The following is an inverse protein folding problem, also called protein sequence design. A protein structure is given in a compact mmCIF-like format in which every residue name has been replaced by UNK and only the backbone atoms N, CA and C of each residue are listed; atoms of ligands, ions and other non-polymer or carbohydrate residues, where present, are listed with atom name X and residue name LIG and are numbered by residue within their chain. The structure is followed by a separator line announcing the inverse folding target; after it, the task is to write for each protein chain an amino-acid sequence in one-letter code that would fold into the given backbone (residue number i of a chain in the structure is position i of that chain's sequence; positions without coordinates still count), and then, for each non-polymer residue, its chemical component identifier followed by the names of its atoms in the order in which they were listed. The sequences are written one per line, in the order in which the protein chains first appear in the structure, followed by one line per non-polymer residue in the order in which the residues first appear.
data_IF_431374601452
#
_entry.id   IF_431374601452
#
_cell.length_a   1.000
_cell.length_b   1.000
_cell.length_c   1.000
_cell.angle_alpha   90.00
_cell.angle_beta   90.00
_cell.angle_gamma   90.00
#
_symmetry.space_group_name_H-M   'P 1'
#
loop_
_entity.id
_entity.type
_entity.pdbx_description
1 polymer ?
#
# COMPACT_ATOMS: atom_id res chain seq x y z
N UNK A 1 -10.10 -12.26 15.92
CA UNK A 1 -9.42 -10.96 16.47
C UNK A 1 -8.42 -10.98 16.81
N UNK A 2 -8.01 -12.02 17.45
CA UNK A 2 -6.17 -12.19 17.43
C UNK A 2 -5.67 -12.08 16.23
N UNK A 3 -6.40 -12.47 15.27
CA UNK A 3 -5.85 -12.86 13.68
C UNK A 3 -5.84 -11.20 12.93
N UNK A 4 -6.35 -10.73 13.78
CA UNK A 4 -5.60 -8.80 12.88
C UNK A 4 -4.82 -8.44 13.14
N UNK A 5 -4.03 -8.03 14.33
CA UNK A 5 -2.72 -7.57 14.29
C UNK A 5 -2.01 -8.47 14.12
N UNK A 6 -1.99 -9.93 14.07
CA UNK A 6 -0.74 -10.21 13.29
C UNK A 6 -1.02 -10.26 11.74
N UNK A 7 -2.08 -10.64 11.20
CA UNK A 7 -2.00 -10.42 9.86
C UNK A 7 -2.23 -9.10 9.23
N UNK A 8 -2.23 -7.46 10.10
CA UNK A 8 -1.43 -6.40 9.40
C UNK A 8 -0.36 -6.15 9.90
N UNK A 9 0.38 -6.87 10.83
CA UNK A 9 2.20 -7.08 11.11
C UNK A 9 2.50 -7.82 10.08
N UNK A 10 2.13 -8.94 9.49
CA UNK A 10 2.32 -10.20 8.61
C UNK A 10 2.65 -8.89 7.28
N UNK A 11 1.01 -8.02 7.15
CA UNK A 11 1.12 -7.44 5.89
C UNK A 11 2.30 -6.12 5.63
N UNK A 12 2.47 -5.73 7.06
CA UNK A 12 3.60 -4.26 7.15
C UNK A 12 4.61 -4.97 6.70
N UNK A 13 5.16 -6.14 7.51
CA UNK A 13 6.12 -6.47 7.36
C UNK A 13 6.97 -6.94 5.80
N UNK A 14 5.85 -6.86 4.79
CA UNK A 14 6.07 -7.82 3.24
C UNK A 14 6.89 -6.14 2.67
N UNK A 15 6.57 -5.32 2.95
CA UNK A 15 7.42 -3.92 2.40
C UNK A 15 8.33 -3.55 2.22
N UNK A 16 9.28 -4.17 3.58
CA UNK A 16 10.73 -4.48 3.77
C UNK A 16 11.18 -5.19 2.62
N UNK A 17 11.20 -6.15 2.01
CA UNK A 17 11.12 -7.14 1.58
C UNK A 17 10.87 -6.79 -0.35
N UNK A 18 10.26 -5.82 -0.91
CA UNK A 18 9.80 -5.45 -1.47
C UNK A 18 9.83 -3.88 -2.08
N UNK A 19 10.12 -3.42 -1.86
CA UNK A 19 11.65 -2.10 -1.73
C UNK A 19 10.67 -1.03 -1.13
N UNK A 20 9.83 -1.31 0.12
CA UNK A 20 9.32 -0.60 1.13
C UNK A 20 10.08 -0.46 2.95
N UNK A 21 9.34 0.36 3.49
CA UNK A 21 10.30 1.04 4.37
C UNK A 21 10.08 -0.22 5.73
N UNK A 22 11.35 -0.44 6.53
CA UNK A 22 10.84 -1.35 7.65
C UNK A 22 10.21 -1.07 8.72
N UNK A 23 9.58 0.39 9.02
CA UNK A 23 8.77 1.16 10.13
C UNK A 23 7.74 1.98 9.50
N UNK A 24 6.24 2.33 10.16
CA UNK A 24 5.67 3.01 10.14
C UNK A 24 5.50 4.46 10.37
N UNK A 25 4.86 5.01 9.68
CA UNK A 25 5.47 6.81 9.51
C UNK A 25 3.77 7.03 10.56
N UNK A 26 2.92 6.48 10.79
CA UNK A 26 1.55 7.06 11.11
C UNK A 26 0.97 5.67 11.17
N UNK A 27 0.01 5.76 12.42
CA UNK A 27 -1.01 4.74 13.15
C UNK A 27 -2.23 5.79 13.05
N UNK A 28 -3.44 5.57 12.79
CA UNK A 28 -4.78 5.93 13.26
C UNK A 28 -5.74 4.82 13.72
N UNK A 29 -6.95 5.54 14.38
CA UNK A 29 -8.08 4.55 14.66
C UNK A 29 -8.90 5.33 14.57
N UNK A 30 -9.75 4.77 13.05
CA UNK A 30 -11.33 5.41 13.26
C UNK A 30 -11.95 4.53 13.84
N UNK A 31 -13.38 5.40 14.80
CA UNK A 31 -14.41 5.01 15.16
C UNK A 31 -15.48 4.86 14.41
N UNK A 32 -16.29 3.49 14.74
CA UNK A 32 -17.53 3.50 14.00
C UNK A 32 -17.98 3.98 12.22
N UNK A 33 -16.86 4.91 11.69
CA UNK A 33 -17.06 4.88 10.19
C UNK A 33 -15.86 6.55 10.41
N UNK A 34 -15.65 6.47 8.68
CA UNK A 34 -14.43 7.85 8.71
C UNK A 34 -14.75 9.22 8.80
N UNK A 35 -15.99 9.34 9.20
CA UNK A 35 -16.19 10.83 9.74
C UNK A 35 -15.89 11.02 11.26
N UNK A 36 -16.03 10.07 11.96
CA UNK A 36 -15.91 10.39 13.26
C UNK A 36 -14.70 10.84 13.26
N UNK A 37 -14.25 11.74 14.68
CA UNK A 37 -12.94 11.65 14.81
C UNK A 37 -12.30 10.41 15.59
N UNK A 38 -10.73 10.47 14.96
CA UNK A 38 -10.02 9.60 15.24
C UNK A 38 -9.70 9.61 17.18
N UNK A 39 -9.81 8.07 17.52
CA UNK A 39 -9.84 7.62 18.71
C UNK A 39 -8.39 7.39 19.16
N UNK A 40 -7.13 7.50 18.39
CA UNK A 40 -6.09 7.44 18.69
C UNK A 40 -5.44 7.40 16.80
N UNK A 41 -4.49 8.91 16.98
CA UNK A 41 -3.54 9.07 16.21
C UNK A 41 -2.40 9.52 16.82
N UNK A 42 -1.30 8.97 15.91
CA UNK A 42 0.34 9.43 16.23
C UNK A 42 1.08 8.87 14.77
N UNK A 43 2.15 10.11 14.51
CA UNK A 43 3.00 10.58 13.64
C UNK A 43 4.46 10.52 14.29
N UNK A 44 5.11 8.96 13.78
CA UNK A 44 6.03 8.74 14.32
C UNK A 44 7.51 9.53 13.26
N UNK A 45 7.50 9.64 12.01
CA UNK A 45 8.47 10.47 11.24
C UNK A 45 8.77 9.37 10.30
N UNK A 46 9.62 10.18 9.88
CA UNK A 46 9.92 9.02 8.09
C UNK A 46 11.50 8.42 8.43
N UNK A 47 11.60 7.46 7.63
CA UNK A 47 13.45 6.86 7.70
C UNK A 47 13.38 6.24 9.11
N UNK A 48 14.56 6.80 9.51
CA UNK A 48 14.91 6.48 11.17
C UNK A 48 14.56 6.67 12.18
N UNK A 49 13.04 7.72 12.10
CA UNK A 49 12.15 7.72 12.73
C UNK A 49 10.89 7.39 12.79
N UNK A 50 10.79 6.30 11.87
CA UNK A 50 9.43 5.79 11.53
C UNK A 50 9.67 4.42 12.66
N UNK A 51 8.46 4.21 13.18
CA UNK A 51 7.82 3.05 14.11
C UNK A 51 8.18 1.76 13.72
N UNK A 52 8.90 0.52 14.77
CA UNK A 52 8.93 -0.36 14.53
C UNK A 52 7.46 -1.12 14.66
N UNK A 53 6.96 -1.65 13.35
CA UNK A 53 5.49 -2.59 12.80
C UNK A 53 4.96 -2.87 14.10
N UNK A 54 5.05 -3.60 14.55
CA UNK A 54 4.78 -4.46 16.08
C UNK A 54 4.60 -3.37 16.82
N UNK A 55 5.51 -2.43 17.16
CA UNK A 55 4.86 -1.41 18.67
C UNK A 55 3.78 -0.81 17.83
N UNK A 56 4.02 -0.21 16.75
CA UNK A 56 2.63 0.80 16.13
C UNK A 56 1.35 -0.50 16.56
N UNK A 57 1.27 -1.35 15.68
CA UNK A 57 -0.09 -2.31 15.69
C UNK A 57 -0.17 -2.66 16.91
N UNK A 58 0.54 -2.72 18.11
CA UNK A 58 0.24 -2.96 19.62
C UNK A 58 -0.40 -1.61 20.22
N UNK A 59 0.26 -0.58 20.09
CA UNK A 59 -0.57 0.63 20.26
C UNK A 59 -1.75 1.01 19.81
N UNK A 60 -2.18 0.95 18.37
CA UNK A 60 -3.03 1.41 17.55
C UNK A 60 -4.45 -0.28 18.04
N UNK A 61 -4.05 -0.94 18.25
CA UNK A 61 -4.59 -1.99 18.60
C UNK A 61 -5.12 -2.26 20.23
N UNK A 62 -4.29 -1.37 20.71
CA UNK A 62 -4.61 -1.54 22.38
C UNK A 62 -6.04 -1.20 22.63
N UNK A 63 -6.83 -0.41 21.82
CA UNK A 63 -8.70 -0.13 21.98
C UNK A 63 -9.16 -1.02 20.64
N UNK A 64 -8.40 -2.77 20.66
CA UNK A 64 -9.09 -3.30 19.77
C UNK A 64 -10.74 -3.73 19.62
N UNK A 65 -11.29 -2.75 18.82
CA UNK A 65 -13.03 -2.79 18.77
C UNK A 65 -13.58 -3.27 17.46
N UNK A 66 -14.76 -3.81 17.43
CA UNK A 66 -15.41 -4.31 16.13
C UNK A 66 -16.38 -3.51 15.32
N UNK A 67 -16.05 -2.11 16.11
CA UNK A 67 -16.43 -0.87 15.03
C UNK A 67 -15.56 -0.38 14.70
N UNK A 68 -14.14 -0.39 14.75
CA UNK A 68 -13.17 0.72 14.62
C UNK A 68 -12.26 0.04 13.30
N UNK A 69 -11.86 1.08 12.48
CA UNK A 69 -10.86 1.11 11.34
C UNK A 69 -9.44 1.11 11.81
N UNK A 70 -8.32 0.80 11.48
CA UNK A 70 -6.79 0.73 11.71
C UNK A 70 -6.44 0.95 10.42
N UNK A 71 -5.56 2.58 10.52
CA UNK A 71 -4.91 2.80 9.48
C UNK A 71 -3.26 3.46 9.44
N UNK A 72 -2.79 2.64 8.97
CA UNK A 72 -0.89 2.66 8.95
C UNK A 72 -0.54 3.25 8.05
N UNK A 73 0.29 4.13 7.80
CA UNK A 73 1.16 4.99 6.54
C UNK A 73 2.57 4.15 6.65
N UNK A 74 2.90 3.59 5.52
CA UNK A 74 4.36 3.02 4.76
C UNK A 74 4.40 3.77 3.73
N UNK A 75 6.24 3.82 3.95
CA UNK A 75 6.43 4.41 2.88
C UNK A 75 7.19 2.84 1.99
N UNK A 76 7.06 3.74 0.30
CA UNK A 76 7.57 2.29 -0.78
C UNK A 76 8.11 3.08 -1.88
N UNK A 77 9.52 2.70 -1.65
CA UNK A 77 10.46 3.57 -2.45
C UNK A 77 10.29 3.14 -4.15
N UNK A 78 9.53 3.73 -4.78
CA UNK A 78 9.27 3.68 -6.24
C UNK A 78 10.03 4.33 -6.89
N UNK A 79 10.32 4.06 -8.49
CA UNK A 79 10.75 4.92 -9.35
C UNK A 79 9.99 6.06 -9.93
N UNK A 80 10.24 6.63 -9.70
CA UNK A 80 8.97 8.14 -10.80
C UNK A 80 10.38 9.06 -11.32
N UNK A 81 9.65 9.57 -12.69
CA UNK A 81 10.08 10.63 -12.95
C UNK A 81 10.36 11.70 -12.38
N UNK A 82 11.44 12.67 -12.95
CA UNK A 82 11.40 13.96 -12.50
C UNK A 82 10.87 14.79 -13.21
N UNK A 83 9.75 15.34 -12.79
CA UNK A 83 9.27 16.64 -13.81
C UNK A 83 9.95 17.48 -13.62
N UNK A 84 10.67 17.77 -15.23
CA UNK A 84 10.88 18.65 -15.77
C UNK A 84 10.97 18.54 -17.54
N UNK A 85 10.92 20.05 -18.14
CA UNK A 85 10.29 20.14 -19.06
C UNK A 85 11.57 19.73 -20.52
N UNK A 86 12.39 18.88 -19.98
CA UNK A 86 13.58 18.31 -20.90
C UNK A 86 13.38 16.83 -21.49
N UNK A 87 13.99 16.74 -22.72
CA UNK A 87 13.59 15.49 -23.79
C UNK A 87 14.20 13.88 -23.19
N UNK A 88 14.71 14.50 -21.52
CA UNK A 88 15.07 13.20 -21.22
C UNK A 88 14.68 13.37 -19.80
N UNK A 89 13.56 12.50 -19.19
CA UNK A 89 12.88 12.42 -17.91
C UNK A 89 14.03 12.12 -17.13
N UNK A 90 14.79 12.69 -15.80
CA UNK A 90 15.24 12.01 -14.99
C UNK A 90 14.68 10.76 -14.10
N UNK A 91 15.36 9.70 -13.92
CA UNK A 91 14.42 8.82 -13.22
C UNK A 91 14.75 9.14 -11.77
N UNK A 92 14.07 8.71 -10.72
CA UNK A 92 14.51 8.93 -9.32
C UNK A 92 13.97 7.86 -8.53
N UNK A 93 14.55 7.35 -7.40
CA UNK A 93 13.60 6.64 -7.02
C UNK A 93 13.01 7.70 -5.74
N UNK A 94 12.00 7.40 -5.51
CA UNK A 94 10.88 8.69 -4.66
C UNK A 94 10.42 7.44 -3.48
N UNK A 95 10.31 7.86 -2.00
CA UNK A 95 9.43 7.08 -1.06
C UNK A 95 8.11 7.60 -1.50
N UNK A 96 6.83 7.03 -1.69
CA UNK A 96 5.46 7.09 -1.96
C UNK A 96 4.65 6.57 -0.47
N UNK A 97 3.65 7.35 -0.07
CA UNK A 97 3.20 6.89 1.12
C UNK A 97 1.73 5.59 0.27
N UNK A 98 2.13 4.73 1.12
CA UNK A 98 1.07 3.68 1.08
C UNK A 98 0.72 3.52 2.06
N UNK A 99 -0.92 3.07 2.29
CA UNK A 99 -2.24 3.24 3.41
C UNK A 99 -2.04 1.77 3.46
N UNK A 100 -2.05 1.00 4.57
CA UNK A 100 -2.89 -0.19 5.10
C UNK A 100 -4.12 0.09 5.94
N UNK A 101 -5.14 -0.56 6.21
CA UNK A 101 -6.21 -0.45 6.34
C UNK A 101 -6.30 -2.03 6.69
N UNK A 102 -7.02 -1.71 8.57
CA UNK A 102 -7.14 -3.35 8.53
C UNK A 102 -9.06 -3.17 9.30
N UNK A 103 -10.20 -3.58 8.79
CA UNK A 103 -11.59 -3.34 9.08
C UNK A 103 -11.90 -4.24 10.37
N UNK A 104 -12.42 -4.02 11.26
CA UNK A 104 -13.23 -4.53 12.21
C UNK A 104 -14.98 -4.74 11.51
N UNK A 105 -15.34 -5.56 12.22
CA UNK A 105 -16.71 -6.23 11.63
C UNK A 105 -17.78 -5.33 11.44
N UNK A 106 -17.94 -4.70 12.25
CA UNK A 106 -19.11 -3.88 12.08
C UNK A 106 -18.77 -2.02 12.10
N UNK A 107 -17.36 -1.94 11.63
CA UNK A 107 -16.79 -0.65 10.97
C UNK A 107 -17.55 0.19 10.03
N UNK A 108 -18.41 0.51 9.67
CA UNK A 108 -18.75 1.61 8.55
C UNK A 108 -20.10 0.59 7.82
N UNK A 109 -21.02 0.40 8.87
CA UNK A 109 -22.07 -0.56 8.36
C UNK A 109 -21.53 -2.05 7.56
N UNK A 110 -20.42 -2.72 8.34
CA UNK A 110 -19.78 -4.17 7.19
C UNK A 110 -19.07 -3.73 6.51
N UNK A 111 -18.12 -2.99 6.35
CA UNK A 111 -17.08 -2.54 5.32
C UNK A 111 -15.92 -3.45 4.64
N UNK A 112 -16.15 -4.38 5.73
CA UNK A 112 -14.95 -5.37 5.45
C UNK A 112 -15.77 -6.75 4.57
N UNK A 113 -17.17 -6.94 4.49
CA UNK A 113 -17.77 -7.37 3.16
C UNK A 113 -17.28 -7.30 1.90
N UNK A 114 -16.96 -6.32 1.62
CA UNK A 114 -17.01 -5.42 -0.25
C UNK A 114 -15.33 -5.30 0.42
N UNK A 115 -14.78 -4.81 1.13
CA UNK A 115 -13.67 -4.15 1.06
C UNK A 115 -12.28 -5.31 1.49
N UNK A 116 -12.80 -6.07 1.94
CA UNK A 116 -11.85 -7.17 2.83
C UNK A 116 -11.40 -6.94 4.11
N UNK A 117 -11.45 -8.01 5.27
CA UNK A 117 -10.30 -7.38 6.31
C UNK A 117 -9.22 -6.50 6.31
N UNK A 118 -8.46 -6.30 5.63
CA UNK A 118 -7.42 -5.75 5.23
C UNK A 118 -7.12 -5.05 3.78
N UNK A 119 -7.30 -3.83 3.82
CA UNK A 119 -7.19 -3.32 2.59
C UNK A 119 -5.79 -2.30 2.63
N UNK A 120 -5.03 -2.65 1.36
CA UNK A 120 -3.93 -1.94 0.94
C UNK A 120 -4.00 -0.71 0.01
N UNK A 121 -3.96 0.44 -0.09
CA UNK A 121 -3.68 1.43 -1.08
C UNK A 121 -3.01 2.01 -0.96
N UNK A 122 -2.09 2.26 -2.92
CA UNK A 122 -0.94 1.91 -3.50
C UNK A 122 -1.17 3.44 -3.17
N UNK A 123 -1.95 4.13 -3.81
CA UNK A 123 -2.39 5.68 -4.56
C UNK A 123 -2.14 5.03 -6.09
N UNK A 124 -1.70 6.45 -6.50
CA UNK A 124 -1.92 6.36 -7.72
C UNK A 124 -0.61 5.41 -8.55
N UNK A 125 -1.90 4.62 -9.93
CA UNK A 125 -0.81 3.97 -10.78
C UNK A 125 0.27 4.22 -11.95
N UNK A 126 -0.08 6.04 -11.64
CA UNK A 126 1.46 6.67 -12.33
C UNK A 126 2.97 5.80 -12.49
N UNK A 127 3.02 5.68 -11.13
CA UNK A 127 4.58 5.04 -11.24
C UNK A 127 4.48 3.63 -11.93
N UNK A 128 3.43 3.05 -12.41
CA UNK A 128 3.30 1.75 -13.04
C UNK A 128 2.91 1.73 -14.34
N UNK A 129 2.53 2.82 -14.82
CA UNK A 129 1.58 2.65 -16.32
C UNK A 129 2.52 3.68 -17.42
N UNK A 130 2.80 4.99 -16.57
CA UNK A 130 3.20 6.27 -17.57
C UNK A 130 2.18 6.32 -18.65
N UNK A 131 0.89 6.40 -18.29
CA UNK A 131 0.08 6.33 -20.05
C UNK A 131 -0.06 7.89 -21.15
N UNK A 132 0.05 7.49 -21.86
CA UNK A 132 0.11 8.46 -22.85
C UNK A 132 1.43 9.00 -22.99
N UNK A 133 2.82 8.52 -22.27
CA UNK A 133 4.07 8.84 -22.81
C UNK A 133 4.99 8.04 -23.11
N UNK A 134 5.65 8.17 -24.22
CA UNK A 134 6.82 7.26 -25.72
C UNK A 134 7.99 7.11 -24.36
N UNK A 135 7.92 5.80 -24.43
CA UNK A 135 8.88 5.09 -23.18
C UNK A 135 10.43 5.04 -23.52
N UNK A 136 11.45 5.76 -23.22
CA UNK A 136 12.95 6.26 -23.45
C UNK A 136 13.40 4.04 -22.64
N UNK A 137 14.25 3.69 -23.05
CA UNK A 137 14.89 2.42 -22.64
C UNK A 137 15.40 2.38 -21.16
N UNK A 138 15.35 3.72 -20.58
CA UNK A 138 15.43 3.84 -19.23
C UNK A 138 14.03 3.58 -18.25
N UNK A 139 13.38 4.43 -18.62
CA UNK A 139 11.71 4.24 -18.28
C UNK A 139 11.51 2.95 -18.42
N UNK A 140 11.15 2.45 -19.40
CA UNK A 140 11.10 0.84 -19.73
C UNK A 140 11.75 0.04 -18.53
N UNK A 141 12.86 0.17 -17.90
CA UNK A 141 13.68 -0.71 -16.89
C UNK A 141 12.87 -0.15 -15.41
N UNK A 142 12.65 1.12 -15.07
CA UNK A 142 12.07 1.88 -13.82
C UNK A 142 10.95 0.91 -13.76
N UNK A 143 10.22 0.93 -14.88
CA UNK A 143 8.69 0.45 -14.77
C UNK A 143 8.87 -1.04 -14.58
N UNK A 144 9.60 -1.64 -15.43
CA UNK A 144 9.66 -3.22 -14.93
C UNK A 144 9.81 -3.41 -13.07
N UNK A 145 11.01 -2.89 -12.71
CA UNK A 145 11.24 -2.97 -11.89
C UNK A 145 10.25 -2.16 -10.57
N UNK A 146 9.21 -1.22 -10.90
CA UNK A 146 8.21 -1.02 -9.61
C UNK A 146 7.30 -2.02 -9.94
N UNK A 147 6.81 -2.78 -11.83
CA UNK A 147 6.12 -3.55 -11.44
C UNK A 147 6.13 -5.12 -11.02
N UNK A 148 7.80 -5.11 -11.14
CA UNK A 148 8.25 -6.05 -10.27
C UNK A 148 8.25 -6.42 -8.66
N UNK A 149 8.07 -5.14 -8.45
CA UNK A 149 8.14 -5.23 -6.74
C UNK A 149 6.16 -4.93 -6.43
N UNK A 150 5.67 -4.94 -7.56
CA UNK A 150 4.26 -4.89 -7.22
C UNK A 150 3.47 -6.21 -6.82
N UNK A 151 4.35 -6.63 -8.01
CA UNK A 151 3.98 -8.21 -7.72
C UNK A 151 4.20 -9.39 -6.61
N UNK A 152 5.74 -8.64 -6.59
CA UNK A 152 6.38 -9.69 -5.62
C UNK A 152 5.65 -9.34 -4.31
N UNK A 153 5.24 -7.90 -4.21
CA UNK A 153 5.01 -7.44 -2.50
C UNK A 153 3.50 -8.54 -2.85
N UNK A 154 2.36 -8.35 -3.85
CA UNK A 154 1.40 -8.67 -3.72
C UNK A 154 1.11 -10.38 -3.58
N UNK A 155 1.76 -11.06 -4.01
CA UNK A 155 2.49 -13.08 -3.86
C UNK A 155 3.18 -12.63 -2.31
N UNK A 156 3.67 -12.11 -2.23
CA UNK A 156 4.49 -12.51 -0.71
C UNK A 156 2.99 -11.96 0.88
N UNK A 157 2.27 -10.79 0.41
CA UNK A 157 0.81 -10.58 1.02
C UNK A 157 -0.22 -11.79 0.89
N UNK A 158 -0.19 -12.07 -0.22
CA UNK A 158 -1.09 -13.35 -0.66
C UNK A 158 -1.22 -14.89 0.24
N UNK A 159 0.67 -15.20 0.68
CA UNK A 159 1.25 -15.99 1.20
C UNK A 159 1.24 -16.09 2.59
N UNK A 160 1.63 -14.88 3.10
CA UNK A 160 1.74 -14.83 4.50
C UNK A 160 0.41 -14.57 5.21
N UNK A 161 -0.28 -14.13 4.44
CA UNK A 161 -1.48 -13.65 4.71
C UNK A 161 -2.82 -14.65 5.05
N UNK A 162 -2.13 -15.84 4.36
CA UNK A 162 -3.76 -16.80 3.95
C UNK A 162 -4.90 -16.23 4.29
N UNK A 163 -4.65 -15.24 2.76
CA UNK A 163 -6.17 -14.55 2.91
C UNK A 163 -6.93 -15.59 2.13
N UNK A 164 -8.07 -15.65 2.51
CA UNK A 164 -9.21 -16.26 1.91
C UNK A 164 -9.94 -16.18 0.40
N UNK A 165 -9.69 -14.81 0.31
CA UNK A 165 -10.06 -14.09 -0.91
C UNK A 165 -9.30 -12.69 -1.12
N UNK A 166 -8.88 -12.23 -2.56
CA UNK A 166 -8.54 -11.39 -2.99
C UNK A 166 -9.37 -10.25 -3.51
N UNK A 167 -9.04 -8.85 -3.47
CA UNK A 167 -10.25 -8.12 -4.54
C UNK A 167 -9.17 -7.27 -5.02
N UNK A 168 -8.56 -7.01 -5.86
CA UNK A 168 -7.59 -6.13 -6.90
C UNK A 168 -8.50 -4.81 -7.32
N UNK A 169 -8.67 -3.62 -6.85
CA UNK A 169 -9.31 -2.70 -7.15
C UNK A 169 -8.03 -1.45 -8.12
N UNK A 170 -8.51 -0.77 -9.07
CA UNK A 170 -7.58 0.00 -9.83
C UNK A 170 -8.78 1.13 -10.01
N UNK A 171 -8.72 2.44 -9.55
CA UNK A 171 -9.18 3.96 -10.07
C UNK A 171 -9.74 3.65 -11.81
N UNK A 172 -9.43 2.85 -12.30
CA UNK A 172 -9.56 3.06 -13.73
C UNK A 172 -10.83 2.02 -14.19
N UNK A 173 -11.08 1.42 -13.94
CA UNK A 173 -12.30 0.29 -14.16
C UNK A 173 -11.90 -0.81 -14.71
N UNK A 174 -10.78 -0.51 -15.98
CA UNK A 174 -10.32 -2.52 -15.96
C UNK A 174 -8.96 -2.68 -15.20
N UNK A 175 -9.41 -4.07 -15.15
CA UNK A 175 -8.21 -4.18 -14.36
C UNK A 175 -6.92 -3.59 -14.68
N UNK A 176 -6.32 -3.55 -12.81
CA UNK A 176 -4.66 -2.62 -13.14
C UNK A 176 -3.59 -4.16 -13.64
N UNK A 177 -4.06 -4.79 -13.34
CA UNK A 177 -3.29 -6.63 -14.09
C UNK A 177 -3.70 -6.81 -15.46
N UNK A 178 -4.94 -6.42 -16.37
CA UNK A 178 -4.74 -6.31 -17.46
C UNK A 178 -4.20 -4.85 -18.11
N UNK A 179 -4.19 -3.69 -17.43
CA UNK A 179 -3.42 -2.63 -18.08
C UNK A 179 -1.94 -3.24 -17.98
N UNK A 180 -1.48 -3.14 -16.71
CA UNK A 180 0.01 -3.94 -16.57
C UNK A 180 0.70 -4.93 -17.31
N UNK A 181 -0.44 -5.85 -17.89
CA UNK A 181 -0.25 -7.23 -18.68
C UNK A 181 0.21 -6.64 -20.51
N UNK A 182 -1.04 -5.79 -20.23
CA UNK A 182 -1.13 -4.83 -21.53
C UNK A 182 0.40 -4.09 -21.77
N UNK A 183 0.68 -3.29 -21.11
CA UNK A 183 2.07 -2.37 -20.87
C UNK A 183 3.26 -3.63 -20.42
N UNK A 184 3.31 -4.62 -19.83
CA UNK A 184 4.67 -5.45 -19.98
C UNK A 184 4.20 -6.07 -21.20
N UNK A 185 3.97 -6.72 -22.40
CA UNK A 185 3.49 -7.07 -23.47
C UNK A 185 3.69 -6.37 -24.39
N UNK A 186 3.44 -4.74 -24.43
CA UNK A 186 4.19 -3.39 -25.20
C UNK A 186 5.67 -3.27 -25.11
N UNK A 187 6.64 -3.60 -23.50
CA UNK A 187 7.98 -3.48 -23.32
C UNK A 187 8.81 -4.99 -24.03
N UNK A 188 7.70 -6.10 -24.51
CA UNK A 188 8.90 -6.93 -24.63
C UNK A 188 9.22 -6.72 -26.34
#
# INVERSE_FOLDING_TARGET
MASLSEKLEQVLGQFAAHGGERGVFSATVWPMNWREAAAFQEVYGLGEHASQIDYAVTQALELLHPDYAYEFQIGWMLWDPEAEDDLESQWVQRTRLVRVLGYGPEFDDGAYEQEGHIRIDFGSDAPFLQEGVALNPQAIRCLEENVRQLIGLIEAVEKESEASARLLWSELGETLAAKLLARLNRLQ
#
